data_IF_517809905081
#
_entry.id   IF_517809905081
#
_cell.length_a   1.000
_cell.length_b   1.000
_cell.length_c   1.000
_cell.angle_alpha   90.00
_cell.angle_beta   90.00
_cell.angle_gamma   90.00
#
_symmetry.space_group_name_H-M   'P 1'
#
loop_
_entity.id
_entity.type
_entity.pdbx_description
1 polymer ?
#
# COMPACT_ATOMS: atom_id res chain seq x y z
N UNK A 1 30.40 -43.65 14.94
CA UNK A 1 29.85 -42.21 14.07
C UNK A 1 29.39 -40.87 14.85
N UNK A 2 29.78 -40.18 15.00
CA UNK A 2 29.63 -39.30 16.80
C UNK A 2 28.06 -38.71 15.49
N UNK A 3 26.97 -38.66 16.48
CA UNK A 3 25.53 -38.15 15.90
C UNK A 3 25.99 -36.94 15.63
N UNK A 4 25.10 -36.06 14.47
CA UNK A 4 24.91 -34.59 13.49
C UNK A 4 24.89 -33.73 14.86
N UNK A 5 25.74 -32.32 14.61
CA UNK A 5 25.24 -31.36 15.60
C UNK A 5 24.25 -30.63 15.89
N UNK A 6 23.99 -31.03 16.77
CA UNK A 6 22.27 -30.38 16.84
C UNK A 6 22.17 -29.11 16.60
N UNK A 7 21.52 -28.25 15.46
CA UNK A 7 21.14 -27.26 15.23
C UNK A 7 19.97 -26.22 15.79
N UNK A 8 20.52 -25.27 16.22
CA UNK A 8 19.90 -24.66 17.15
C UNK A 8 18.59 -23.40 16.46
N UNK A 9 17.28 -23.34 16.41
CA UNK A 9 16.62 -22.44 15.37
C UNK A 9 16.30 -21.18 15.90
N UNK A 10 16.62 -20.05 16.05
CA UNK A 10 16.38 -18.69 16.78
C UNK A 10 16.01 -17.67 15.70
N UNK A 11 15.16 -17.02 15.63
CA UNK A 11 14.85 -15.74 15.60
C UNK A 11 15.99 -14.45 15.85
N UNK A 12 16.36 -13.92 14.20
CA UNK A 12 16.79 -12.60 14.46
C UNK A 12 16.08 -11.39 15.47
N UNK A 13 16.78 -11.00 16.63
CA UNK A 13 16.16 -9.42 17.44
C UNK A 13 15.55 -8.64 16.53
N UNK A 14 16.57 -8.95 15.43
CA UNK A 14 16.42 -6.98 14.33
C UNK A 14 14.97 -7.23 13.56
N UNK A 15 14.82 -8.82 12.75
CA UNK A 15 14.22 -8.85 11.75
C UNK A 15 13.34 -9.94 11.58
N UNK A 16 13.20 -10.63 12.48
CA UNK A 16 12.89 -12.20 13.01
C UNK A 16 12.67 -12.95 11.65
N UNK A 17 13.78 -13.18 11.32
CA UNK A 17 13.98 -13.85 10.35
C UNK A 17 14.71 -15.41 10.67
N UNK A 18 14.14 -16.50 10.59
CA UNK A 18 14.97 -17.63 11.66
C UNK A 18 16.39 -17.95 10.90
N UNK A 19 17.39 -18.36 11.94
CA UNK A 19 18.80 -18.41 12.25
C UNK A 19 18.81 -19.68 11.96
N UNK A 20 19.29 -20.62 12.00
CA UNK A 20 20.60 -21.57 12.11
C UNK A 20 21.71 -21.53 13.21
N UNK A 21 21.44 -21.66 13.87
CA UNK A 21 23.05 -21.39 14.76
C UNK A 21 23.55 -22.48 15.33
N UNK A 22 24.85 -22.63 15.02
CA UNK A 22 25.68 -23.65 15.72
C UNK A 22 25.97 -24.05 16.95
N UNK A 23 25.71 -25.38 17.35
CA UNK A 23 25.85 -25.82 18.47
C UNK A 23 27.32 -24.87 19.25
N UNK A 24 26.60 -24.57 20.76
CA UNK A 24 27.83 -23.72 21.37
C UNK A 24 28.26 -22.30 21.02
N UNK A 25 27.72 -21.41 19.76
CA UNK A 25 27.78 -20.27 19.26
C UNK A 25 26.53 -19.03 20.17
N UNK A 26 27.33 -18.41 20.88
CA UNK A 26 26.82 -17.38 21.61
C UNK A 26 25.90 -15.97 20.88
N UNK A 27 26.52 -16.00 19.57
CA UNK A 27 25.79 -14.66 18.70
C UNK A 27 26.14 -15.58 17.35
N UNK A 28 24.87 -14.84 16.80
CA UNK A 28 24.67 -14.90 15.31
C UNK A 28 24.33 -13.51 14.72
N UNK A 29 24.96 -13.22 13.27
CA UNK A 29 25.13 -11.91 12.37
C UNK A 29 24.03 -12.41 11.24
N UNK A 30 22.60 -11.86 11.33
CA UNK A 30 21.65 -12.36 10.19
C UNK A 30 22.39 -11.67 8.67
N UNK A 31 21.83 -12.89 7.88
CA UNK A 31 22.90 -12.41 6.51
C UNK A 31 21.92 -11.62 6.11
N UNK A 32 20.81 -11.22 6.30
CA UNK A 32 19.36 -10.27 6.10
C UNK A 32 19.54 -8.55 6.16
N UNK A 33 19.62 -8.88 7.12
CA UNK A 33 19.72 -7.34 8.16
C UNK A 33 21.12 -6.91 8.69
N UNK A 34 22.00 -7.91 8.27
CA UNK A 34 23.68 -7.73 9.32
C UNK A 34 23.29 -7.58 10.62
N UNK A 35 22.10 -7.76 11.17
CA UNK A 35 22.21 -7.58 12.92
C UNK A 35 22.63 -8.33 13.48
N UNK A 36 23.39 -8.25 14.91
CA UNK A 36 23.72 -9.49 15.95
C UNK A 36 22.49 -9.73 16.79
N UNK A 37 22.56 -11.02 16.66
CA UNK A 37 21.43 -11.35 17.76
C UNK A 37 22.43 -12.20 18.73
N UNK A 38 22.21 -11.68 20.17
CA UNK A 38 23.64 -12.65 21.39
C UNK A 38 22.04 -13.09 21.70
N UNK A 39 22.27 -14.68 22.46
CA UNK A 39 21.93 -15.41 23.13
C UNK A 39 22.50 -16.06 24.25
N UNK A 40 21.34 -15.80 25.32
CA UNK A 40 21.42 -15.73 26.50
C UNK A 40 21.75 -16.95 27.00
N UNK A 41 22.76 -17.39 27.77
CA UNK A 41 23.15 -18.60 28.28
C UNK A 41 21.77 -18.56 30.40
N UNK A 42 21.28 -19.84 29.95
CA UNK A 42 20.05 -20.08 30.62
C UNK A 42 20.78 -19.81 31.89
N UNK A 43 22.45 -20.21 31.97
CA UNK A 43 22.83 -20.70 33.54
C UNK A 43 23.16 -19.30 33.79
N UNK A 44 23.32 -18.07 33.37
CA UNK A 44 24.15 -16.76 34.08
C UNK A 44 22.82 -15.92 35.05
N UNK A 45 23.29 -16.41 36.13
CA UNK A 45 22.12 -15.82 37.31
C UNK A 45 22.91 -14.19 37.68
N UNK A 46 21.99 -13.35 36.99
CA UNK A 46 22.42 -11.43 37.23
C UNK A 46 23.16 -11.84 38.11
N UNK A 47 24.22 -11.19 38.82
CA UNK A 47 24.66 -9.84 40.17
C UNK A 47 23.52 -9.09 40.58
N UNK A 48 23.59 -9.17 41.98
CA UNK A 48 22.54 -7.81 42.59
C UNK A 48 23.37 -6.77 42.07
N UNK A 49 22.34 -5.68 42.32
CA UNK A 49 22.45 -4.61 41.81
C UNK A 49 23.41 -3.85 43.13
N UNK A 50 24.53 -3.39 42.63
CA UNK A 50 25.31 -2.36 43.70
C UNK A 50 24.61 -1.08 43.19
N UNK A 51 23.99 -0.31 44.73
CA UNK A 51 23.70 1.07 44.71
C UNK A 51 25.49 1.58 44.72
N UNK A 52 25.00 3.13 44.01
CA UNK A 52 25.88 4.29 44.25
C UNK A 52 26.72 4.67 42.78
N UNK A 53 26.47 5.96 42.51
CA UNK A 53 27.24 7.01 41.51
C UNK A 53 26.47 6.52 40.18
N UNK A 54 25.00 7.14 39.79
CA UNK A 54 24.62 7.33 38.56
C UNK A 54 26.02 8.72 38.01
N UNK A 55 26.55 8.23 36.86
CA UNK A 55 26.84 9.72 35.96
C UNK A 55 25.93 10.35 35.55
N UNK A 56 26.03 12.10 35.22
CA UNK A 56 24.83 12.45 34.71
C UNK A 56 24.68 12.32 33.93
N UNK A 57 23.19 12.34 33.02
CA UNK A 57 22.83 11.60 31.64
C UNK A 57 23.62 12.56 30.94
N UNK A 58 24.45 12.36 30.17
CA UNK A 58 24.58 12.45 28.83
C UNK A 58 23.66 12.37 27.65
N UNK A 59 23.25 13.61 26.94
CA UNK A 59 22.90 13.67 25.81
C UNK A 59 22.60 12.75 24.91
N UNK A 60 21.93 11.74 24.82
CA UNK A 60 21.89 10.65 24.19
C UNK A 60 21.59 11.63 22.88
N UNK A 61 22.70 11.57 21.98
CA UNK A 61 22.26 11.81 20.20
C UNK A 61 21.36 10.57 19.81
N UNK A 62 20.07 10.98 19.24
CA UNK A 62 19.15 9.60 18.80
C UNK A 62 19.77 9.14 17.97
N UNK A 63 19.83 7.62 18.25
CA UNK A 63 20.79 6.61 17.62
C UNK A 63 19.64 7.02 16.11
N UNK A 64 20.59 7.34 15.03
CA UNK A 64 19.88 7.49 13.74
C UNK A 64 20.09 5.49 13.21
N UNK A 65 18.35 5.49 13.19
CA UNK A 65 17.76 4.16 12.78
C UNK A 65 18.02 4.65 11.25
N UNK A 66 18.47 4.00 10.39
CA UNK A 66 18.92 3.67 9.02
C UNK A 66 17.51 4.06 8.18
N UNK A 67 16.26 4.12 8.91
CA UNK A 67 14.78 4.21 8.56
C UNK A 67 14.45 5.76 8.91
N UNK A 68 14.75 6.85 9.45
CA UNK A 68 14.47 7.71 10.26
C UNK A 68 14.97 9.27 8.89
N UNK A 69 14.17 8.84 7.99
CA UNK A 69 14.07 10.15 6.53
C UNK A 69 12.68 10.34 6.57
N UNK A 70 12.05 10.29 8.15
CA UNK A 70 10.62 10.67 7.99
C UNK A 70 10.61 12.65 7.32
N UNK A 71 10.12 12.98 6.76
CA UNK A 71 10.19 14.12 6.13
C UNK A 71 9.79 15.58 7.32
N UNK A 72 10.72 16.40 7.14
CA UNK A 72 11.12 17.10 8.33
C UNK A 72 9.40 17.77 8.78
N UNK A 73 9.12 17.87 9.87
CA UNK A 73 7.75 18.40 10.03
C UNK A 73 7.50 18.42 11.43
N UNK A 74 7.19 18.78 12.33
CA UNK A 74 6.48 18.57 13.50
C UNK A 74 5.50 17.60 13.81
N UNK A 75 5.98 16.76 14.86
CA UNK A 75 4.83 15.60 15.05
C UNK A 75 3.36 15.72 15.19
N UNK A 76 2.67 14.87 14.11
CA UNK A 76 1.23 15.59 14.40
C UNK A 76 0.52 15.05 15.51
N UNK A 77 -0.50 16.31 15.44
CA UNK A 77 -0.89 16.01 16.93
C UNK A 77 -1.93 15.13 17.26
N UNK A 78 -1.79 14.68 18.41
CA UNK A 78 -2.33 13.63 19.47
C UNK A 78 -4.03 13.13 19.24
N UNK A 79 -4.52 13.69 18.71
CA UNK A 79 -5.84 13.40 18.32
C UNK A 79 -6.37 13.13 16.99
N UNK A 80 -6.03 11.68 16.65
CA UNK A 80 -6.99 10.55 15.19
C UNK A 80 -5.82 11.48 14.03
N UNK A 81 -4.52 10.99 14.26
CA UNK A 81 -3.79 11.38 13.07
C UNK A 81 -4.18 11.20 12.04
N UNK A 82 -3.74 12.28 10.88
CA UNK A 82 -4.16 11.60 9.20
C UNK A 82 -2.82 11.59 8.43
N UNK A 83 -2.29 10.79 8.25
CA UNK A 83 -0.99 10.36 7.36
C UNK A 83 -1.59 9.65 6.13
N UNK A 84 -0.49 9.99 5.04
CA UNK A 84 -0.73 9.80 3.65
C UNK A 84 0.39 9.53 3.10
N UNK A 85 0.81 8.47 2.31
CA UNK A 85 1.52 8.12 1.25
C UNK A 85 0.96 8.11 -0.36
N UNK A 86 1.32 8.73 -1.12
CA UNK A 86 0.95 9.08 -2.27
C UNK A 86 2.29 8.88 -3.27
N UNK A 87 1.84 8.06 -4.30
CA UNK A 87 3.11 7.74 -5.14
C UNK A 87 2.59 7.82 -6.30
N UNK A 88 3.11 8.58 -7.40
CA UNK A 88 2.77 8.54 -8.48
C UNK A 88 4.03 8.43 -9.26
N UNK A 89 4.05 7.42 -10.62
CA UNK A 89 4.96 7.38 -11.32
C UNK A 89 4.74 7.19 -12.77
N UNK A 90 5.47 7.88 -13.87
CA UNK A 90 4.82 8.07 -15.11
C UNK A 90 6.33 7.82 -15.76
N UNK A 91 7.33 6.63 -15.48
CA UNK A 91 8.33 6.44 -16.06
C UNK A 91 8.72 6.70 -17.31
N UNK A 92 9.22 8.55 -17.32
CA UNK A 92 9.24 9.54 -17.83
C UNK A 92 10.56 8.67 -18.79
N UNK A 93 10.71 9.16 -19.95
CA UNK A 93 11.38 9.06 -21.57
C UNK A 93 12.09 7.51 -21.09
N UNK A 94 11.39 6.28 -20.90
CA UNK A 94 11.33 4.80 -20.46
C UNK A 94 10.45 4.56 -21.61
N UNK A 95 10.28 3.46 -22.20
CA UNK A 95 9.84 2.56 -23.44
C UNK A 95 8.46 1.95 -22.05
N UNK A 96 7.96 2.51 -20.94
CA UNK A 96 7.14 2.37 -20.10
C UNK A 96 6.58 3.35 -19.43
N UNK A 97 6.20 4.46 -20.66
CA UNK A 97 6.02 5.89 -20.03
C UNK A 97 4.69 5.94 -20.20
N UNK A 98 4.13 6.31 -18.79
CA UNK A 98 3.00 6.39 -18.57
C UNK A 98 2.53 8.03 -18.18
N UNK A 99 1.26 8.25 -19.31
CA UNK A 99 0.55 9.89 -18.59
C UNK A 99 -0.38 9.38 -17.94
N UNK A 100 -0.65 10.66 -16.83
CA UNK A 100 -1.67 11.23 -15.88
C UNK A 100 -1.25 10.40 -14.33
N UNK A 101 -0.09 9.96 -14.32
CA UNK A 101 -0.25 8.75 -12.61
C UNK A 101 0.74 9.91 -11.89
N UNK A 102 1.02 11.29 -11.97
CA UNK A 102 1.64 12.25 -11.21
C UNK A 102 0.68 13.27 -11.05
N UNK A 103 -0.34 13.79 -12.15
CA UNK A 103 -1.44 14.22 -11.86
C UNK A 103 -1.82 13.38 -11.16
N UNK A 104 -2.72 11.90 -11.11
CA UNK A 104 -3.20 11.57 -10.21
C UNK A 104 -2.76 11.83 -8.80
N UNK A 105 -1.76 11.80 -8.62
CA UNK A 105 -0.95 11.69 -7.19
C UNK A 105 -0.85 13.24 -6.46
N UNK A 106 -0.98 14.08 -7.17
CA UNK A 106 -1.17 15.91 -7.24
C UNK A 106 -2.63 16.21 -6.67
N UNK A 107 -3.72 15.42 -7.57
CA UNK A 107 -4.78 15.65 -7.32
C UNK A 107 -5.48 14.85 -6.36
N UNK A 108 -4.71 13.53 -5.65
CA UNK A 108 -5.01 12.45 -5.16
C UNK A 108 -4.94 13.91 -3.76
N UNK A 109 -3.55 14.52 -3.64
CA UNK A 109 -3.22 15.04 -2.31
C UNK A 109 -4.43 16.52 -2.01
N UNK A 110 -4.70 16.58 -3.46
CA UNK A 110 -5.73 17.91 -3.39
C UNK A 110 -6.92 17.54 -2.68
N UNK A 111 -7.46 16.78 -3.25
CA UNK A 111 -8.62 15.57 -1.83
C UNK A 111 -8.05 15.49 -0.87
N UNK A 112 -7.30 15.21 -0.41
CA UNK A 112 -7.12 14.47 0.86
C UNK A 112 -6.95 15.54 1.57
N UNK A 113 -5.84 16.98 0.97
CA UNK A 113 -6.35 17.63 1.94
C UNK A 113 -7.46 19.13 2.49
N UNK A 114 -8.39 19.07 1.01
CA UNK A 114 -9.48 20.05 0.68
C UNK A 114 -10.51 19.12 1.73
N UNK A 115 -10.99 17.88 1.46
CA UNK A 115 -12.44 17.39 1.62
C UNK A 115 -12.09 16.32 2.99
N UNK A 116 -10.75 15.67 2.97
CA UNK A 116 -10.78 14.80 4.21
C UNK A 116 -9.76 15.76 5.59
N UNK A 117 -9.26 16.75 5.54
CA UNK A 117 -8.32 17.52 6.45
C UNK A 117 -7.15 17.00 6.34
N UNK A 118 -6.72 16.38 5.15
CA UNK A 118 -5.05 15.45 5.75
C UNK A 118 -4.53 16.95 6.39
N UNK A 119 -3.80 16.85 7.25
CA UNK A 119 -2.47 17.54 7.48
C UNK A 119 -1.31 17.75 6.15
N UNK A 120 -1.28 18.93 5.47
CA UNK A 120 0.34 18.47 4.48
C UNK A 120 1.29 17.71 4.92
N UNK A 121 1.87 18.25 5.91
CA UNK A 121 3.00 17.73 6.56
C UNK A 121 2.86 16.58 7.06
N UNK A 122 1.83 15.82 7.53
CA UNK A 122 1.18 14.39 6.94
C UNK A 122 1.54 13.35 5.73
N UNK A 123 1.12 14.59 4.50
CA UNK A 123 1.43 13.42 3.26
C UNK A 123 3.01 13.57 2.68
N UNK A 124 2.85 12.03 2.58
CA UNK A 124 4.81 11.43 1.58
C UNK A 124 4.23 11.89 0.85
N UNK A 125 4.35 12.75 -0.67
CA UNK A 125 4.37 12.12 -1.95
C UNK A 125 5.40 11.86 -2.65
N UNK A 126 5.73 10.72 -2.81
CA UNK A 126 6.86 9.91 -3.91
C UNK A 126 6.11 10.05 -5.77
N UNK A 127 6.94 11.56 -6.41
CA UNK A 127 7.10 11.62 -7.84
C UNK A 127 8.37 11.50 -8.50
N UNK A 128 8.75 11.22 -9.96
CA UNK A 128 9.83 11.68 -10.55
C UNK A 128 10.04 13.08 -10.41
N UNK A 129 9.27 14.05 -9.86
CA UNK A 129 9.31 15.50 -9.79
C UNK A 129 9.81 16.03 -8.56
N UNK A 130 10.58 15.50 -8.02
CA UNK A 130 10.58 15.66 -6.71
C UNK A 130 11.76 16.14 -6.36
N UNK A 131 12.23 16.82 -6.19
CA UNK A 131 14.01 17.09 -6.10
C UNK A 131 14.72 16.85 -4.99
N UNK A 132 14.04 16.23 -3.67
CA UNK A 132 14.90 15.41 -2.71
C UNK A 132 15.08 13.79 -3.38
N UNK A 133 16.15 13.15 -3.50
CA UNK A 133 15.96 12.26 -3.48
C UNK A 133 15.40 11.00 -2.83
N UNK A 134 14.88 11.05 -1.50
CA UNK A 134 14.74 10.15 -1.12
C UNK A 134 13.24 10.36 -1.21
N UNK A 135 12.46 11.11 -1.86
CA UNK A 135 11.34 11.17 -2.46
C UNK A 135 11.30 10.89 -3.75
N UNK A 136 11.92 10.46 -4.37
CA UNK A 136 12.20 9.92 -5.77
C UNK A 136 11.59 8.40 -5.80
N UNK A 137 10.52 7.47 -6.24
CA UNK A 137 9.37 6.80 -6.17
C UNK A 137 10.40 5.24 -6.58
N UNK A 138 11.70 5.31 -6.18
CA UNK A 138 12.37 3.98 -6.19
C UNK A 138 12.28 2.74 -5.59
N UNK A 139 12.44 1.64 -5.02
CA UNK A 139 12.03 0.31 -4.80
C UNK A 139 12.42 0.62 -3.47
N UNK A 140 13.88 1.28 -2.84
CA UNK A 140 14.40 1.52 -1.79
C UNK A 140 13.31 2.14 -1.13
N UNK A 141 13.34 3.61 -1.19
CA UNK A 141 12.39 4.86 -1.11
C UNK A 141 10.76 4.92 -0.88
N UNK A 142 9.99 3.79 -1.97
CA UNK A 142 8.77 3.06 -1.62
C UNK A 142 8.73 2.31 0.19
N UNK A 143 9.76 1.13 0.06
CA UNK A 143 9.09 0.56 0.75
C UNK A 143 9.74 1.40 2.33
N UNK A 144 10.61 2.06 2.67
CA UNK A 144 10.81 3.00 3.22
C UNK A 144 9.27 3.71 3.58
N UNK A 145 8.88 4.34 2.64
CA UNK A 145 7.49 5.17 2.88
C UNK A 145 6.58 4.33 2.92
N UNK A 146 6.32 3.15 2.70
CA UNK A 146 5.62 1.94 3.45
C UNK A 146 5.33 1.82 4.69
N UNK A 147 6.77 1.67 5.33
CA UNK A 147 6.69 1.33 6.79
C UNK A 147 6.67 2.74 7.74
N UNK A 148 7.25 3.93 6.65
CA UNK A 148 6.97 5.34 7.45
C UNK A 148 5.15 5.06 7.74
N UNK A 149 4.67 4.82 7.06
CA UNK A 149 2.90 5.53 6.74
C UNK A 149 2.20 4.46 8.25
N UNK A 150 2.67 3.30 8.83
CA UNK A 150 2.30 2.26 9.83
C UNK A 150 3.32 3.08 10.96
N UNK A 151 4.43 3.82 10.79
CA UNK A 151 4.92 3.79 12.13
C UNK A 151 4.48 4.63 12.79
N UNK A 152 4.44 4.05 14.23
CA UNK A 152 3.88 4.84 15.37
C UNK A 152 2.45 5.02 15.42
N UNK A 153 1.35 4.48 14.63
CA UNK A 153 0.04 4.68 14.54
C UNK A 153 -0.60 4.23 15.96
N UNK A 154 -1.28 4.84 16.05
CA UNK A 154 -2.68 4.43 17.36
C UNK A 154 -4.37 4.24 17.01
N UNK A 155 -4.65 3.81 18.06
CA UNK A 155 -5.52 3.94 17.56
C UNK A 155 -6.76 5.15 17.74
N UNK A 156 -7.73 5.56 16.58
CA UNK A 156 -8.23 6.54 15.69
C UNK A 156 -7.38 7.42 14.68
N UNK A 157 -6.31 6.36 14.30
CA UNK A 157 -5.44 6.90 13.50
C UNK A 157 -6.18 6.49 11.78
N UNK A 158 -6.46 7.49 10.84
CA UNK A 158 -6.81 7.45 9.23
C UNK A 158 -5.36 7.64 8.36
N UNK A 159 -4.86 6.30 8.19
CA UNK A 159 -3.54 6.51 7.16
C UNK A 159 -4.43 5.80 5.59
N UNK A 160 -3.73 6.54 4.19
CA UNK A 160 -4.66 6.35 3.42
C UNK A 160 -2.75 6.00 2.56
N UNK A 161 -2.86 4.98 1.77
CA UNK A 161 -2.08 4.58 0.39
C UNK A 161 -2.24 4.61 -0.71
N UNK A 162 -1.96 6.13 -1.52
CA UNK A 162 -2.37 5.76 -3.11
C UNK A 162 -1.07 5.44 -3.76
N UNK A 163 -1.42 4.63 -5.10
CA UNK A 163 -0.29 4.63 -6.34
C UNK A 163 -1.24 4.87 -7.66
N UNK A 164 -0.74 5.38 -8.29
CA UNK A 164 -0.51 5.60 -9.73
C UNK A 164 0.52 4.66 -10.27
N UNK A 165 0.57 4.04 -11.31
CA UNK A 165 1.54 3.56 -12.21
C UNK A 165 1.66 2.29 -12.51
N UNK A 166 2.72 1.47 -13.28
CA UNK A 166 2.59 0.01 -13.52
C UNK A 166 2.47 -0.95 -12.21
N UNK A 167 1.61 -1.79 -12.79
CA UNK A 167 1.01 -3.00 -11.93
C UNK A 167 1.68 -4.00 -12.63
N UNK A 168 2.21 -5.03 -12.05
CA UNK A 168 2.58 -6.55 -13.06
C UNK A 168 2.03 -7.73 -12.05
N UNK A 169 2.38 -8.95 -12.62
CA UNK A 169 2.38 -10.06 -11.35
C UNK A 169 3.66 -11.30 -11.64
N UNK A 170 4.15 -11.88 -10.91
CA UNK A 170 5.18 -13.33 -11.10
C UNK A 170 4.18 -13.93 -10.62
N UNK A 171 4.85 -15.31 -11.12
CA UNK A 171 4.90 -16.46 -10.10
C UNK A 171 5.11 -16.69 -8.18
N UNK A 172 3.60 -17.34 -8.12
CA UNK A 172 4.20 -17.46 -6.43
C UNK A 172 4.74 -18.63 -6.24
N UNK A 173 5.31 -18.89 -5.44
CA UNK A 173 6.31 -20.22 -4.87
C UNK A 173 5.96 -20.50 -3.62
N UNK A 174 5.51 -19.87 -3.11
CA UNK A 174 5.30 -19.96 -1.66
C UNK A 174 3.17 -21.02 -1.21
N UNK A 175 2.80 -20.63 -2.07
CA UNK A 175 1.85 -21.47 -2.53
C UNK A 175 0.41 -20.97 -1.85
N UNK A 176 0.24 -20.09 -1.63
CA UNK A 176 -0.54 -18.95 -0.58
C UNK A 176 -1.38 -18.22 -1.33
N UNK A 177 -1.31 -17.82 -2.81
CA UNK A 177 -2.19 -17.63 -3.63
C UNK A 177 -2.86 -18.32 -4.48
N UNK A 178 -4.41 -18.06 -4.56
CA UNK A 178 -5.40 -19.19 -5.19
C UNK A 178 -5.48 -19.25 -6.99
N UNK A 179 -4.45 -18.14 -7.28
CA UNK A 179 -4.26 -18.45 -8.92
C UNK A 179 -2.93 -18.66 -9.73
N UNK A 180 -2.16 -18.66 -8.06
CA UNK A 180 -0.39 -18.98 -7.90
C UNK A 180 0.04 -17.79 -8.83
N UNK A 181 -0.24 -16.80 -8.67
CA UNK A 181 0.58 -15.21 -8.87
C UNK A 181 0.44 -14.23 -7.95
N UNK A 182 1.37 -13.93 -7.39
CA UNK A 182 1.94 -12.63 -6.71
C UNK A 182 1.32 -11.31 -7.31
N UNK A 183 0.90 -10.52 -7.07
CA UNK A 183 0.67 -8.91 -7.75
C UNK A 183 1.85 -8.46 -7.30
N UNK A 184 2.12 -6.96 -8.07
CA UNK A 184 3.53 -6.84 -7.65
C UNK A 184 3.30 -5.21 -8.39
N UNK A 185 3.99 -4.05 -7.69
CA UNK A 185 3.92 -2.79 -7.64
C UNK A 185 5.39 -2.45 -8.35
N UNK A 186 5.50 -1.63 -9.67
CA UNK A 186 6.64 -1.54 -10.26
C UNK A 186 7.45 -0.50 -9.92
N UNK A 187 8.44 0.23 -8.90
CA UNK A 187 9.00 1.03 -8.80
C UNK A 187 10.00 2.03 -9.83
N UNK A 188 10.17 2.73 -9.77
CA UNK A 188 10.61 3.28 -10.86
C UNK A 188 11.91 2.95 -11.56
N UNK A 189 12.45 2.36 -10.72
CA UNK A 189 13.96 1.20 -10.93
C UNK A 189 13.20 -0.41 -10.78
N UNK A 190 12.23 -0.74 -11.11
CA UNK A 190 12.30 -2.32 -11.58
C UNK A 190 12.91 -2.83 -12.12
N UNK A 191 13.08 -2.39 -12.96
CA UNK A 191 14.02 -3.27 -14.33
C UNK A 191 14.93 -3.44 -13.78
N UNK A 192 15.76 -3.11 -12.78
CA UNK A 192 17.28 -2.97 -12.42
C UNK A 192 17.31 -3.55 -10.95
N UNK A 193 16.30 -2.93 -10.06
CA UNK A 193 16.23 -3.72 -8.75
C UNK A 193 15.19 -4.39 -8.16
N UNK A 194 13.95 -4.71 -9.49
CA UNK A 194 12.65 -5.46 -9.29
C UNK A 194 11.53 -5.00 -8.63
N UNK A 195 10.58 -5.89 -8.44
CA UNK A 195 9.25 -4.89 -8.54
C UNK A 195 8.73 -5.47 -7.02
N UNK A 196 8.10 -4.50 -6.62
CA UNK A 196 7.61 -5.46 -4.70
C UNK A 196 6.60 -5.70 -4.58
N UNK A 197 6.68 -7.12 -4.25
CA UNK A 197 5.23 -8.16 -4.10
C UNK A 197 4.02 -7.49 -2.80
N UNK A 198 3.17 -8.29 -3.29
CA UNK A 198 1.75 -8.09 -2.15
C UNK A 198 1.99 -8.84 -1.24
N UNK A 199 2.75 -9.56 -0.70
CA UNK A 199 3.21 -10.14 0.54
C UNK A 199 4.23 -9.26 0.91
N UNK A 200 4.64 -8.88 0.61
CA UNK A 200 5.77 -7.67 1.39
C UNK A 200 4.86 -6.34 1.54
N UNK A 201 4.21 -6.21 0.93
CA UNK A 201 3.51 -4.80 1.32
C UNK A 201 2.05 -5.71 2.27
N UNK A 202 1.91 -6.17 2.41
CA UNK A 202 0.88 -6.79 3.51
C UNK A 202 1.48 -6.78 4.46
N UNK A 203 2.68 -7.69 4.74
CA UNK A 203 3.72 -8.11 5.82
C UNK A 203 4.35 -6.22 6.13
N UNK A 204 3.92 -5.22 5.49
CA UNK A 204 4.52 -3.89 6.12
C UNK A 204 3.80 -3.35 5.91
N UNK A 205 2.20 -3.40 5.82
CA UNK A 205 1.68 -1.90 5.97
C UNK A 205 0.25 -2.81 6.30
N UNK A 206 -0.01 -3.98 6.25
CA UNK A 206 -1.31 -4.81 6.41
C UNK A 206 -1.58 -5.46 7.95
N UNK A 207 -0.70 -6.37 8.16
CA UNK A 207 -0.25 -7.17 9.13
C UNK A 207 0.13 -6.54 10.51
N UNK A 208 0.78 -5.25 10.17
CA UNK A 208 0.98 -4.97 11.74
C UNK A 208 -0.02 -4.33 12.11
N UNK A 209 -0.83 -3.46 11.42
CA UNK A 209 -2.07 -2.31 12.10
C UNK A 209 -2.82 -2.49 13.00
N UNK A 210 -2.75 -1.93 14.08
CA UNK A 210 -3.43 -2.36 15.62
C UNK A 210 -5.09 -2.53 15.40
N UNK A 211 -5.39 -2.85 16.78
CA UNK A 211 -6.70 -2.25 17.08
C UNK A 211 -7.49 -0.85 16.38
N UNK A 212 -8.43 -0.38 15.70
CA UNK A 212 -8.71 0.87 15.73
C UNK A 212 -7.74 1.77 15.01
N UNK A 213 -7.30 1.20 14.37
CA UNK A 213 -6.44 1.98 13.24
C UNK A 213 -6.93 1.60 11.81
N UNK A 214 -7.94 2.59 11.15
CA UNK A 214 -7.85 2.50 9.71
C UNK A 214 -6.74 2.84 8.61
N UNK A 215 -6.72 1.79 7.74
CA UNK A 215 -5.94 1.82 6.54
C UNK A 215 -6.87 1.73 5.43
N UNK A 216 -6.89 2.96 4.47
CA UNK A 216 -7.47 2.71 3.24
C UNK A 216 -6.61 2.93 2.01
N UNK A 217 -6.62 2.21 0.75
CA UNK A 217 -5.50 2.00 0.04
C UNK A 217 -6.67 2.01 -1.50
N UNK A 218 -6.46 3.38 -2.15
CA UNK A 218 -6.35 3.86 -3.70
C UNK A 218 -5.29 3.03 -4.66
N UNK A 219 -5.34 1.95 -5.40
CA UNK A 219 -4.88 1.59 -6.43
C UNK A 219 -5.13 1.74 -7.54
N UNK A 220 -4.06 2.33 -8.48
CA UNK A 220 -4.64 2.57 -9.93
C UNK A 220 -3.15 2.18 -10.73
N UNK A 221 -3.63 0.99 -10.86
CA UNK A 221 -2.48 0.00 -11.38
C UNK A 221 -2.91 -1.16 -12.56
N UNK A 222 -2.30 -1.95 -13.30
CA UNK A 222 -3.09 -3.12 -13.80
C UNK A 222 -2.78 -3.65 -12.55
N UNK A 223 -3.42 -5.44 -12.79
CA UNK A 223 -3.52 -6.13 -12.00
C UNK A 223 -3.01 -5.89 -10.35
N UNK A 224 -4.00 -4.96 -9.62
CA UNK A 224 -4.19 -4.02 -8.57
C UNK A 224 -5.18 -5.28 -7.28
N UNK A 225 -5.46 -5.84 -8.56
CA UNK A 225 -7.56 -5.87 -7.92
C UNK A 225 -7.08 -6.52 -6.23
N UNK A 226 -5.82 -7.47 -6.13
CA UNK A 226 -5.41 -8.00 -4.65
C UNK A 226 -3.97 -7.45 -4.14
N UNK A 227 -3.76 -6.39 -4.71
CA UNK A 227 -2.22 -6.03 -4.24
C UNK A 227 -1.87 -5.68 -2.75
N UNK A 228 -2.71 -5.63 -1.80
CA UNK A 228 -2.81 -5.83 -0.68
C UNK A 228 -2.44 -6.45 -0.15
N UNK A 229 -2.97 -8.23 -0.67
CA UNK A 229 -2.71 -9.44 -0.32
C UNK A 229 -4.17 -9.36 0.72
N UNK A 230 -5.62 -8.65 0.37
CA UNK A 230 -6.16 -8.72 1.55
C UNK A 230 -7.37 -10.36 1.24
N UNK A 231 -7.78 -10.78 2.14
CA UNK A 231 -8.49 -12.02 2.29
C UNK A 231 -10.19 -11.98 1.74
N UNK A 232 -10.63 -11.12 1.64
CA UNK A 232 -12.12 -10.71 1.31
C UNK A 232 -12.29 -9.79 -0.13
N UNK A 233 -12.91 -10.26 -1.44
CA UNK A 233 -12.87 -9.34 -2.25
C UNK A 233 -14.36 -9.45 -2.54
N UNK A 234 -14.87 -8.08 -2.83
CA UNK A 234 -16.23 -7.84 -3.05
C UNK A 234 -16.01 -7.31 -4.60
N UNK A 235 -17.02 -8.45 -4.93
CA UNK A 235 -17.63 -7.58 -6.34
C UNK A 235 -19.16 -7.44 -6.52
N UNK A 236 -19.59 -6.96 -8.00
CA UNK A 236 -20.52 -6.78 -8.24
C UNK A 236 -21.36 -8.18 -8.83
N UNK A 237 -21.80 -8.74 -8.38
CA UNK A 237 -22.41 -9.91 -9.46
C UNK A 237 -23.78 -9.57 -10.47
N UNK A 238 -23.37 -10.81 -11.42
CA UNK A 238 -24.74 -10.47 -12.32
C UNK A 238 -26.37 -9.63 -12.15
N UNK A 239 -26.18 -9.70 -10.82
CA UNK A 239 -27.68 -9.63 -10.18
C UNK A 239 -27.70 -7.89 -9.87
N UNK A 240 -26.42 -7.39 -10.03
CA UNK A 240 -25.96 -6.07 -9.48
C UNK A 240 -25.95 -5.87 -8.00
N UNK A 241 -26.11 -6.98 -7.67
CA UNK A 241 -25.29 -6.41 -6.06
C UNK A 241 -24.21 -6.80 -5.77
N UNK A 242 -23.38 -6.99 -5.05
CA UNK A 242 -22.28 -6.36 -3.88
C UNK A 242 -21.67 -7.85 -3.68
N UNK A 243 -21.07 -8.73 -3.88
CA UNK A 243 -21.05 -10.21 -2.73
C UNK A 243 -19.27 -10.27 -2.57
N UNK A 244 -19.01 -11.11 -1.61
CA UNK A 244 -17.98 -10.60 -0.63
C UNK A 244 -17.45 -12.38 -1.32
N UNK A 245 -16.31 -12.72 -1.45
CA UNK A 245 -15.90 -13.77 -1.96
C UNK A 245 -14.65 -13.91 -0.88
N UNK A 246 -14.29 -14.76 -0.74
CA UNK A 246 -13.05 -15.48 0.35
C UNK A 246 -11.59 -16.14 -0.07
N UNK A 247 -11.08 -15.16 -0.25
CA UNK A 247 -9.50 -15.38 -1.06
C UNK A 247 -8.41 -16.01 0.29
N UNK A 248 -8.67 -16.42 1.18
CA UNK A 248 -8.13 -16.89 2.20
C UNK A 248 -7.32 -18.37 1.86
N UNK A 249 -6.12 -18.42 1.88
CA UNK A 249 -5.45 -19.14 1.28
C UNK A 249 -5.70 -20.74 1.95
N UNK A 250 -5.72 -21.56 1.17
CA UNK A 250 -5.87 -22.67 1.88
C UNK A 250 -5.15 -23.29 2.73
N UNK A 251 -3.49 -22.83 2.95
CA UNK A 251 -2.09 -23.15 3.72
C UNK A 251 -2.38 -22.12 5.07
N UNK A 252 -3.68 -21.44 5.77
CA UNK A 252 -4.08 -20.81 6.63
C UNK A 252 -3.00 -19.91 7.19
N UNK A 253 -2.14 -19.43 6.04
CA UNK A 253 -1.46 -18.67 6.62
C UNK A 253 -2.58 -17.17 6.29
N UNK A 254 -2.04 -16.47 7.39
CA UNK A 254 -3.02 -15.15 7.87
C UNK A 254 -2.66 -13.77 7.29
N UNK A 255 -3.35 -13.84 5.98
CA UNK A 255 -3.14 -12.37 5.28
C UNK A 255 -4.22 -10.76 6.11
N UNK A 256 -4.04 -10.93 7.57
CA UNK A 256 -5.36 -9.63 7.61
C UNK A 256 -4.51 -9.02 8.48
N UNK A 257 -5.04 -8.18 9.29
CA UNK A 257 -4.47 -7.01 10.24
C UNK A 257 -4.10 -7.75 11.59
N UNK A 258 -3.75 -7.02 12.48
CA UNK A 258 -3.52 -7.48 13.83
C UNK A 258 -4.78 -6.45 14.96
N UNK A 259 -5.61 -6.89 14.57
CA UNK A 259 -7.14 -5.75 14.46
C UNK A 259 -7.37 -4.60 14.26
N UNK A 260 -6.63 -3.93 13.64
CA UNK A 260 -7.09 -2.85 11.98
C UNK A 260 -7.56 -3.20 11.15
N UNK A 261 -8.15 -1.99 10.54
CA UNK A 261 -9.02 -2.36 9.41
C UNK A 261 -8.48 -1.87 8.05
N UNK A 262 -8.56 -2.85 7.24
CA UNK A 262 -8.02 -2.30 5.79
C UNK A 262 -9.00 -2.72 4.52
N UNK A 263 -9.24 -1.36 4.21
CA UNK A 263 -9.89 -1.64 2.24
C UNK A 263 -9.50 -0.80 1.57
N UNK A 264 -9.11 -2.11 0.61
CA UNK A 264 -8.68 -1.37 -0.98
C UNK A 264 -9.89 -1.18 -1.89
N UNK A 265 -9.46 0.20 -2.63
CA UNK A 265 -10.19 -0.17 -3.95
C UNK A 265 -8.99 0.14 -5.14
N UNK A 266 -9.65 -0.90 -5.88
CA UNK A 266 -8.32 -1.09 -7.10
C UNK A 266 -9.31 -0.83 -7.99
N UNK A 267 -8.35 -1.30 -9.75
CA UNK A 267 -9.26 -2.09 -10.83
C UNK A 267 -9.12 -3.20 -11.09
N UNK A 268 -9.63 -3.92 -11.72
CA UNK A 268 -10.14 -4.89 -12.55
C UNK A 268 -9.89 -5.01 -13.86
N UNK A 269 -9.08 -5.55 -14.56
CA UNK A 269 -9.28 -5.57 -15.78
C UNK A 269 -9.85 -7.31 -16.35
N UNK A 270 -11.29 -7.06 -16.74
CA UNK A 270 -12.24 -8.23 -17.16
C UNK A 270 -11.43 -9.29 -18.30
N UNK A 271 -10.51 -8.77 -19.03
CA UNK A 271 -10.31 -9.69 -19.89
C UNK A 271 -8.86 -10.51 -20.06
N UNK A 272 -7.95 -10.43 -17.95
CA UNK A 272 -6.87 -11.19 -18.37
C UNK A 272 -7.35 -12.75 -17.91
N UNK A 273 -7.58 -13.69 -18.96
CA UNK A 273 -6.94 -14.37 -19.22
C UNK A 273 -5.35 -14.56 -19.35
N UNK A 274 -4.66 -15.56 -18.33
CA UNK A 274 -3.24 -16.10 -18.71
C UNK A 274 -2.67 -16.52 -19.99
N UNK A 275 -1.75 -15.26 -21.10
CA UNK A 275 -0.79 -15.42 -21.11
C UNK A 275 0.08 -14.14 -21.90
N UNK A 276 0.67 -12.90 -21.37
CA UNK A 276 1.65 -12.67 -22.16
C UNK A 276 2.21 -11.29 -21.52
N UNK A 277 3.61 -12.06 -21.09
CA UNK A 277 4.43 -10.59 -20.46
C UNK A 277 4.92 -9.47 -22.00
N UNK A 278 4.18 -9.86 -22.96
CA UNK A 278 4.44 -8.91 -23.96
C UNK A 278 2.82 -7.58 -23.90
N UNK A 279 2.17 -8.10 -22.58
CA UNK A 279 1.38 -6.61 -22.78
C UNK A 279 1.47 -5.46 -21.95
N UNK A 280 2.68 -5.08 -21.59
CA UNK A 280 3.21 -3.90 -20.94
C UNK A 280 3.69 -2.81 -21.87
N UNK A 281 3.10 -3.55 -23.17
CA UNK A 281 3.15 -2.59 -24.62
C UNK A 281 1.99 -1.76 -24.85
N UNK A 282 1.21 -2.40 -24.27
CA UNK A 282 -0.91 -1.72 -24.85
C UNK A 282 -0.91 -1.25 -23.59
N UNK A 283 -1.04 -0.18 -23.20
CA UNK A 283 -1.15 0.69 -21.95
C UNK A 283 -2.16 1.88 -22.04
N UNK A 284 -3.61 1.49 -21.87
CA UNK A 284 -4.89 1.98 -21.89
C UNK A 284 -5.20 3.01 -20.81
N UNK A 285 -4.74 3.78 -19.89
CA UNK A 285 -5.67 4.40 -18.81
C UNK A 285 -4.95 3.97 -17.33
N UNK A 286 -4.11 4.19 -17.44
CA UNK A 286 -3.34 4.51 -15.81
C UNK A 286 -4.08 5.73 -15.61
N UNK A 287 -4.95 5.97 -14.61
CA UNK A 287 -5.56 7.30 -13.97
C UNK A 287 -6.91 7.08 -14.03
N UNK A 288 -7.66 5.87 -14.25
CA UNK A 288 -8.99 6.06 -14.44
C UNK A 288 -9.78 5.61 -13.10
N UNK A 289 -9.14 5.07 -11.80
CA UNK A 289 -9.85 4.39 -10.88
C UNK A 289 -9.48 5.34 -9.93
N UNK A 290 -8.13 6.39 -10.10
CA UNK A 290 -7.98 7.98 -9.40
C UNK A 290 -8.84 8.76 -9.68
N UNK A 291 -9.16 8.72 -11.15
CA UNK A 291 -10.20 9.81 -11.81
C UNK A 291 -11.34 9.48 -11.09
N UNK A 292 -12.58 7.96 -11.07
CA UNK A 292 -13.44 8.06 -10.88
C UNK A 292 -13.56 7.84 -9.65
N UNK A 293 -12.76 7.47 -8.59
CA UNK A 293 -12.75 7.63 -7.06
C UNK A 293 -12.89 9.19 -6.78
N UNK A 294 -12.22 10.31 -7.09
CA UNK A 294 -12.03 11.61 -6.81
C UNK A 294 -13.64 12.39 -7.12
N UNK A 295 -13.72 11.70 -8.28
CA UNK A 295 -15.19 12.31 -8.76
C UNK A 295 -16.49 11.99 -8.12
N UNK A 296 -16.60 10.93 -7.32
CA UNK A 296 -17.56 10.23 -6.80
C UNK A 296 -17.43 10.96 -5.68
N UNK A 297 -15.88 11.64 -5.06
CA UNK A 297 -16.05 11.75 -3.48
C UNK A 297 -16.65 13.83 -3.98
N UNK A 298 -16.02 13.99 -4.98
CA UNK A 298 -16.48 15.34 -5.24
C UNK A 298 -18.03 15.57 -5.98
N UNK A 299 -18.75 14.78 -6.16
CA UNK A 299 -20.26 15.02 -6.51
C UNK A 299 -21.00 14.64 -5.70
N UNK A 300 -20.58 13.91 -4.05
CA UNK A 300 -21.03 13.82 -3.16
C UNK A 300 -21.63 12.38 -2.46
N UNK A 301 -21.20 11.47 -3.39
CA UNK A 301 -21.81 10.22 -3.40
C UNK A 301 -20.57 9.04 -2.50
N UNK A 302 -20.38 10.01 -1.79
CA UNK A 302 -19.26 9.29 -0.32
C UNK A 302 -20.19 8.89 0.84
N UNK A 303 -21.94 8.43 1.15
CA UNK A 303 -22.13 8.10 1.92
C UNK A 303 -21.86 6.48 2.79
N UNK A 304 -21.51 5.83 1.61
CA UNK A 304 -21.21 4.38 2.03
C UNK A 304 -20.27 4.11 0.88
N UNK A 305 -19.63 2.79 1.56
CA UNK A 305 -18.71 1.93 0.11
C UNK A 305 -18.97 1.96 -0.87
N UNK A 306 -20.70 1.24 -0.78
CA UNK A 306 -20.85 1.20 -1.96
C UNK A 306 -21.80 1.79 -3.31
N UNK A 307 -22.17 3.10 -2.32
CA UNK A 307 -22.24 4.67 -3.12
C UNK A 307 -21.20 5.12 -4.07
N UNK A 308 -19.78 4.67 -3.56
CA UNK A 308 -18.67 5.23 -3.84
C UNK A 308 -18.67 4.25 -5.00
N UNK A 309 -18.47 3.12 -5.07
CA UNK A 309 -18.34 1.79 -6.00
C UNK A 309 -19.23 1.81 -7.19
N UNK A 310 -20.43 2.33 -6.66
CA UNK A 310 -21.61 2.78 -8.09
C UNK A 310 -21.54 3.57 -8.56
N UNK A 311 -20.73 4.90 -8.12
CA UNK A 311 -20.30 5.86 -8.63
C UNK A 311 -19.21 6.12 -9.47
N UNK A 312 -18.09 5.15 -8.96
CA UNK A 312 -17.44 5.12 -9.57
C UNK A 312 -17.55 3.87 -11.11
N UNK A 313 -18.12 3.21 -11.05
CA UNK A 313 -18.83 2.11 -12.59
C UNK A 313 -19.32 3.31 -12.93
N UNK A 314 -20.29 4.13 -12.55
CA UNK A 314 -21.15 4.89 -13.53
C UNK A 314 -19.73 5.45 -14.02
N UNK A 315 -19.06 6.41 -13.83
CA UNK A 315 -17.79 7.15 -13.90
C UNK A 315 -17.68 6.16 -15.51
N UNK A 316 -16.73 5.16 -14.87
CA UNK A 316 -15.81 4.12 -15.77
C UNK A 316 -17.02 4.01 -17.29
N UNK A 317 -18.40 3.35 -17.03
CA UNK A 317 -19.14 3.08 -18.17
C UNK A 317 -19.88 4.66 -18.97
N UNK A 318 -20.09 5.53 -18.46
CA UNK A 318 -20.34 6.94 -19.13
C UNK A 318 -18.78 7.37 -19.45
N UNK A 319 -17.47 7.24 -19.56
CA UNK A 319 -16.49 7.20 -20.22
C UNK A 319 -15.84 6.54 -21.34
N UNK A 320 -16.75 5.32 -21.25
CA UNK A 320 -16.01 4.19 -22.48
C UNK A 320 -17.32 4.71 -23.25
N UNK A 321 -18.51 5.03 -23.48
CA UNK A 321 -19.23 5.25 -23.88
C UNK A 321 -19.28 6.60 -25.13
N UNK A 322 -18.01 7.04 -25.28
CA UNK A 322 -18.03 8.82 -25.88
C UNK A 322 -18.73 9.77 -25.62
N UNK A 323 -18.09 10.95 -25.76
CA UNK A 323 -19.06 12.26 -25.69
C UNK A 323 -19.80 12.40 -26.38
N UNK A 324 -20.95 11.82 -26.44
CA UNK A 324 -22.17 12.34 -27.29
C UNK A 324 -23.61 12.83 -26.18
N UNK A 325 -22.57 14.25 -26.38
CA UNK A 325 -23.95 15.27 -26.15
C UNK A 325 -24.61 15.25 -24.80
N UNK A 326 -25.01 16.77 -24.49
CA UNK A 326 -25.83 17.24 -24.17
C UNK A 326 -26.04 17.70 -22.08
N UNK A 327 -25.68 18.27 -21.87
CA UNK A 327 -26.91 19.13 -21.01
C UNK A 327 -26.94 18.34 -19.28
N UNK A 328 -26.13 19.11 -18.50
CA UNK A 328 -26.31 19.14 -17.77
C UNK A 328 -25.11 19.86 -16.35
N UNK A 329 -25.49 21.23 -16.73
CA UNK A 329 -24.24 22.54 -16.07
C UNK A 329 -24.06 22.51 -14.54
N UNK A 330 -23.62 21.54 -14.04
CA UNK A 330 -22.94 21.40 -12.83
C UNK A 330 -21.74 21.67 -13.08
N UNK A 331 -21.27 22.74 -12.05
CA UNK A 331 -19.22 23.60 -12.15
C UNK A 331 -18.75 22.67 -12.29
N UNK A 332 -17.91 21.90 -13.04
CA UNK A 332 -16.92 21.35 -12.86
C UNK A 332 -16.01 21.58 -12.32
N UNK A 333 -15.75 20.91 -11.14
CA UNK A 333 -14.58 21.55 -9.93
C UNK A 333 -13.47 21.70 -9.75
N UNK A 334 -12.37 22.33 -9.99
CA UNK A 334 -11.38 22.73 -10.09
C UNK A 334 -10.40 22.01 -10.80
N UNK A 335 -10.79 20.61 -9.85
CA UNK A 335 -9.93 19.21 -9.54
C UNK A 335 -10.25 18.60 -10.47
N UNK A 336 -11.69 18.72 -10.78
CA UNK A 336 -12.19 17.79 -12.15
C UNK A 336 -11.64 18.39 -13.48
N UNK A 337 -11.30 19.56 -13.20
CA UNK A 337 -10.08 20.46 -14.55
C UNK A 337 -8.81 20.02 -14.79
N UNK A 338 -8.52 19.62 -13.30
CA UNK A 338 -6.87 19.43 -13.53
C UNK A 338 -6.78 17.86 -14.51
N UNK A 339 -7.90 16.98 -13.56
CA UNK A 339 -7.68 15.60 -14.26
C UNK A 339 -7.89 15.95 -15.16
N UNK A 340 -8.71 16.42 -16.30
CA UNK A 340 -9.51 16.39 -17.37
C UNK A 340 -7.59 17.13 -18.28
N UNK A 341 -6.83 17.97 -17.64
CA UNK A 341 -5.91 18.70 -18.30
C UNK A 341 -5.07 17.71 -18.87
N UNK A 342 -4.16 16.74 -17.43
CA UNK A 342 -3.67 15.95 -17.08
C UNK A 342 -3.38 14.77 -18.26
N UNK A 343 -4.36 14.20 -18.62
CA UNK A 343 -4.84 12.90 -19.27
C UNK A 343 -6.03 12.55 -20.39
N UNK A 344 -5.39 12.48 -21.59
CA UNK A 344 -6.77 12.05 -22.23
C UNK A 344 -7.17 10.88 -22.08
N UNK A 345 -8.58 10.59 -21.18
CA UNK A 345 -9.11 9.59 -21.68
C UNK A 345 -9.57 9.02 -23.03
N UNK A 346 -9.16 8.79 -23.52
CA UNK A 346 -9.21 7.97 -25.15
C UNK A 346 -9.46 6.36 -24.96
N UNK A 347 -9.77 5.93 -25.19
CA UNK A 347 -10.08 4.54 -24.90
C UNK A 347 -11.10 3.95 -24.15
N UNK A 348 -12.05 3.17 -24.58
CA UNK A 348 -13.16 2.13 -23.79
C UNK A 348 -12.58 1.74 -22.28
N UNK A 349 -12.76 2.24 -21.30
CA UNK A 349 -12.30 2.18 -20.18
C UNK A 349 -12.75 0.65 -19.34
N UNK A 350 -12.51 -0.34 -19.68
CA UNK A 350 -12.90 -2.07 -19.41
C UNK A 350 -12.62 -1.89 -17.75
N UNK A 351 -11.72 -1.07 -17.28
CA UNK A 351 -11.47 -1.46 -15.70
C UNK A 351 -12.62 -1.34 -14.61
N UNK A 352 -13.44 -2.84 -13.93
CA UNK A 352 -14.51 -2.75 -13.36
C UNK A 352 -13.75 -2.23 -12.02
N UNK A 353 -14.08 -0.95 -11.33
CA UNK A 353 -13.73 -0.93 -9.50
C UNK A 353 -13.91 -2.24 -8.37
N UNK A 354 -12.83 -2.74 -7.31
CA UNK A 354 -13.27 -3.41 -7.16
C UNK A 354 -12.65 -2.89 -5.37
N UNK A 355 -13.25 -3.50 -4.64
CA UNK A 355 -13.09 -3.76 -3.18
C UNK A 355 -12.53 -4.73 -2.42
N UNK A 356 -11.73 -4.48 -1.71
CA UNK A 356 -10.89 -5.46 -0.83
C UNK A 356 -10.63 -5.12 0.25
N UNK A 357 -11.01 -6.67 1.67
CA UNK A 357 -10.89 -5.63 2.79
C UNK A 357 -10.22 -6.68 3.45
N UNK A 358 -9.59 -6.96 5.07
CA UNK A 358 -9.72 -7.66 5.97
C UNK A 358 -10.60 -8.37 6.58
N UNK A 359 -11.85 -7.80 5.91
CA UNK A 359 -13.13 -8.30 6.84
C UNK A 359 -13.58 -8.13 5.98
N UNK A 360 -15.24 -9.07 5.72
CA UNK A 360 -16.38 -8.23 4.83
C UNK A 360 -17.40 -7.37 5.75
N UNK A 361 -18.03 -6.92 5.29
CA UNK A 361 -19.23 -5.53 5.54
C UNK A 361 -20.15 -5.18 4.50
N UNK A 362 -21.03 -4.67 5.02
CA UNK A 362 -22.12 -4.41 4.24
C UNK A 362 -21.82 -3.05 3.83
N UNK A 363 -21.71 -2.92 2.42
CA UNK A 363 -21.07 -1.81 1.63
C UNK A 363 -22.06 -1.03 1.56
N UNK A 364 -23.50 -1.14 1.93
CA UNK A 364 -24.27 -0.26 1.53
C UNK A 364 -24.92 0.03 2.91
N UNK A 365 -24.35 0.27 4.07
CA UNK A 365 -24.76 0.67 5.59
C UNK A 365 -23.66 0.88 5.88
N UNK A 366 -22.11 0.63 5.69
CA UNK A 366 -21.01 1.05 6.41
C UNK A 366 -20.46 2.42 5.83
N UNK A 367 -20.88 3.42 6.69
CA UNK A 367 -20.27 4.68 6.38
C UNK A 367 -19.03 4.66 5.44
N UNK A 368 -18.41 6.22 4.66
CA UNK A 368 -17.16 5.83 3.82
C UNK A 368 -17.04 7.17 4.46
N UNK A 369 -15.96 6.85 5.28
CA UNK A 369 -14.84 7.61 5.73
C UNK A 369 -13.66 7.74 5.71
N UNK A 370 -12.98 8.59 5.35
CA UNK A 370 -10.71 8.96 5.35
C UNK A 370 -10.94 9.64 6.75
#
# INVERSE_FOLDING_TARGET
>A
MPPPPTMMLVNCAHCRTPLQLPAGARSIRCAICQGVTQIADPRAVPPPPRADHAPPPQPQLPALSPYNHAPPGPPPSAHGRKKALICGISYRYSRHELKGCINDAKCMKYLLMNKFQFPESSILMLTEEETDPYRIPNKQNLRMALYWLVQGCQPGDSLLFHYSGHGSRQRNYNGDEVDGYDETLCPLDFETQGMIVDDEINATIVRPLPHGVKLHAIIDACHSGTILDLPFLCRMSRSGQYIWEDHRPQSGVWKGTNGGEVISFSGCDDDQTSADTSALSQITSTGAMTFCFIQAIERGHAATYGSVLNAMRSAIRSAGNGVGGGGGGGAVTSLISMLLTGGSVSGGLRQEPQLTACQPFDVYTKPFSL
#
